data_IF_611832283523
#
_entry.id   IF_611832283523
#
_cell.length_a   1.000
_cell.length_b   1.000
_cell.length_c   1.000
_cell.angle_alpha   90.00
_cell.angle_beta   90.00
_cell.angle_gamma   90.00
#
_symmetry.space_group_name_H-M   'P 1'
#
loop_
_entity.id
_entity.type
_entity.pdbx_description
1 polymer ?
#
# COMPACT_ATOMS: atom_id res chain seq x y z
N UNK A 1 -11.15 0.16 29.27
CA UNK A 1 -11.38 -1.20 30.01
C UNK A 1 -12.47 -1.63 29.03
N UNK A 2 -12.57 -2.96 29.14
CA UNK A 2 -13.78 -3.75 28.03
C UNK A 2 -14.14 -4.41 29.22
N UNK A 3 -15.40 -4.70 29.47
CA UNK A 3 -15.61 -5.57 30.76
C UNK A 3 -16.70 -6.06 29.95
N UNK A 4 -16.46 -7.35 30.02
CA UNK A 4 -17.89 -8.39 29.56
C UNK A 4 -18.98 -9.01 30.53
N UNK A 5 -19.99 -9.66 29.83
CA UNK A 5 -21.01 -10.19 30.56
C UNK A 5 -22.08 -11.43 30.22
N UNK A 6 -21.77 -12.48 30.54
CA UNK A 6 -22.40 -13.61 29.47
C UNK A 6 -21.90 -14.55 29.76
N UNK A 7 -22.89 -15.73 29.14
CA UNK A 7 -22.80 -17.19 29.11
C UNK A 7 -22.83 -18.03 28.04
N UNK A 8 -21.83 -19.85 28.72
CA UNK A 8 -21.19 -20.23 27.68
C UNK A 8 -22.18 -21.66 27.39
N UNK A 9 -22.93 -21.87 26.52
CA UNK A 9 -23.71 -23.05 26.79
C UNK A 9 -23.12 -24.24 25.75
N UNK A 10 -22.84 -25.25 25.54
CA UNK A 10 -22.27 -26.18 24.74
C UNK A 10 -21.28 -25.82 23.53
N UNK A 11 -20.56 -25.05 23.50
CA UNK A 11 -19.53 -24.29 23.13
C UNK A 11 -19.93 -23.14 22.16
N UNK A 12 -21.01 -22.33 22.58
CA UNK A 12 -21.86 -21.54 22.00
C UNK A 12 -21.84 -20.69 22.98
N UNK A 13 -21.66 -19.02 22.75
CA UNK A 13 -21.54 -18.07 24.07
C UNK A 13 -22.09 -17.04 23.57
N UNK A 14 -23.00 -16.05 24.77
CA UNK A 14 -23.85 -14.87 24.21
C UNK A 14 -23.81 -14.01 25.48
N UNK A 15 -23.56 -12.84 25.04
CA UNK A 15 -23.90 -11.64 25.92
C UNK A 15 -23.32 -10.43 25.97
N UNK A 16 -23.36 -9.05 26.57
CA UNK A 16 -23.36 -7.78 26.66
C UNK A 16 -21.81 -7.47 26.69
N UNK A 17 -21.24 -5.98 26.30
CA UNK A 17 -20.21 -5.63 27.09
C UNK A 17 -20.19 -3.82 27.13
N UNK A 18 -19.19 -3.80 27.75
CA UNK A 18 -19.55 -2.08 28.09
C UNK A 18 -18.01 -1.46 27.71
N UNK A 19 -17.96 -0.78 27.43
CA UNK A 19 -16.26 0.18 27.20
C UNK A 19 -16.52 1.26 28.44
N UNK A 20 -15.09 1.28 28.61
CA UNK A 20 -15.20 2.84 29.45
C UNK A 20 -13.56 3.17 29.10
N UNK A 21 -13.61 3.99 28.77
CA UNK A 21 -12.41 5.08 27.62
C UNK A 21 -11.44 5.34 29.38
N UNK A 22 -10.19 5.39 28.70
CA UNK A 22 -9.11 6.02 29.77
C UNK A 22 -8.88 7.15 29.52
N UNK A 23 -8.88 8.38 30.30
CA UNK A 23 -8.61 9.45 30.21
C UNK A 23 -7.62 10.17 30.40
N UNK A 24 -6.68 9.25 30.85
CA UNK A 24 -5.30 9.60 31.15
C UNK A 24 -4.39 9.30 29.79
N UNK A 25 -5.06 8.20 29.03
CA UNK A 25 -4.37 8.09 27.68
C UNK A 25 -5.06 9.17 27.06
N UNK A 26 -6.09 9.09 26.79
CA UNK A 26 -7.00 10.65 26.32
C UNK A 26 -5.92 11.89 26.21
N UNK A 27 -5.65 12.04 27.79
CA UNK A 27 -4.79 13.33 27.84
C UNK A 27 -3.33 12.95 27.67
N UNK A 28 -2.72 11.71 27.22
CA UNK A 28 -1.40 11.45 26.74
C UNK A 28 -1.66 11.65 25.19
N UNK A 29 -2.56 10.95 24.51
CA UNK A 29 -2.36 10.95 23.10
C UNK A 29 -2.72 12.95 22.69
N UNK A 30 -3.28 13.51 23.36
CA UNK A 30 -3.60 15.12 22.59
C UNK A 30 -2.46 15.96 23.33
N UNK A 31 -1.52 15.39 23.92
CA UNK A 31 -0.06 16.17 24.38
C UNK A 31 0.63 15.82 23.40
N UNK A 32 0.89 14.60 22.49
CA UNK A 32 1.20 14.63 21.31
C UNK A 32 0.40 15.19 20.05
N UNK A 33 -0.91 15.60 19.76
CA UNK A 33 -1.27 16.26 18.96
C UNK A 33 -2.02 15.62 18.15
N UNK A 34 -2.70 14.45 18.95
CA UNK A 34 -3.70 13.21 18.66
C UNK A 34 -4.95 13.11 19.22
N UNK A 35 -5.89 14.07 18.81
CA UNK A 35 -6.96 14.71 19.46
C UNK A 35 -8.03 13.61 19.28
N UNK A 36 -8.77 12.40 19.89
CA UNK A 36 -9.24 11.49 20.26
C UNK A 36 -10.86 12.29 20.48
N UNK A 37 -11.41 13.18 20.88
CA UNK A 37 -12.26 14.23 20.82
C UNK A 37 -13.25 14.97 19.77
N UNK A 38 -11.79 15.19 18.79
CA UNK A 38 -12.06 15.80 17.68
C UNK A 38 -12.73 14.99 16.55
N UNK A 39 -13.80 15.23 15.99
CA UNK A 39 -14.80 14.27 15.07
C UNK A 39 -13.64 13.53 13.84
N UNK A 40 -13.94 13.05 13.30
CA UNK A 40 -13.17 12.64 12.14
C UNK A 40 -13.07 13.22 10.57
N UNK A 41 -12.16 13.57 10.56
CA UNK A 41 -12.35 14.28 9.09
C UNK A 41 -12.67 13.53 7.67
N UNK A 42 -13.43 11.82 7.90
CA UNK A 42 -13.87 11.27 7.03
C UNK A 42 -15.28 11.47 6.89
N UNK A 43 -15.39 11.52 5.93
CA UNK A 43 -17.23 12.23 5.36
C UNK A 43 -18.30 11.05 5.99
N UNK A 44 -17.40 9.59 6.30
CA UNK A 44 -18.28 8.87 7.18
C UNK A 44 -18.43 9.52 8.27
N UNK A 45 -19.54 10.00 8.70
CA UNK A 45 -20.14 10.31 10.14
C UNK A 45 -20.35 9.64 11.14
N UNK A 46 -19.40 9.06 11.48
CA UNK A 46 -19.87 7.76 12.30
C UNK A 46 -18.95 7.09 13.40
N UNK A 47 -17.82 8.10 14.05
CA UNK A 47 -17.03 7.78 15.21
C UNK A 47 -17.81 9.01 16.12
N UNK A 48 -18.21 8.79 17.39
CA UNK A 48 -18.56 9.03 18.51
C UNK A 48 -16.68 9.00 19.10
N UNK A 49 -16.24 9.66 19.98
CA UNK A 49 -15.00 9.86 20.55
C UNK A 49 -14.79 8.28 21.47
N UNK A 50 -15.82 7.73 21.78
CA UNK A 50 -16.05 6.59 22.76
C UNK A 50 -15.49 5.41 21.48
N UNK A 51 -15.88 5.17 20.29
CA UNK A 51 -16.23 4.45 19.17
C UNK A 51 -14.42 4.92 18.93
N UNK A 52 -13.71 5.77 18.66
CA UNK A 52 -12.10 5.91 18.54
C UNK A 52 -11.78 5.12 19.49
N UNK A 53 -11.92 5.69 20.92
CA UNK A 53 -10.82 5.14 22.01
C UNK A 53 -11.41 3.39 22.01
N UNK A 54 -12.63 2.65 21.97
CA UNK A 54 -12.80 1.62 21.45
C UNK A 54 -11.79 1.19 20.68
N UNK A 55 -11.75 1.50 19.43
CA UNK A 55 -10.71 0.95 17.92
C UNK A 55 -9.56 1.40 18.32
N UNK A 56 -8.83 2.20 19.52
CA UNK A 56 -7.68 2.49 19.63
C UNK A 56 -7.20 1.14 20.49
N UNK A 57 -8.03 1.02 21.46
CA UNK A 57 -8.27 -0.63 22.44
C UNK A 57 -7.86 -1.44 21.65
N UNK A 58 -8.36 -1.72 20.49
CA UNK A 58 -8.72 -3.16 19.94
C UNK A 58 -7.82 -3.49 18.97
N UNK A 59 -6.93 -2.17 18.29
CA UNK A 59 -6.09 -2.01 17.41
C UNK A 59 -4.35 -2.06 18.29
N UNK A 60 -4.95 -1.73 19.28
CA UNK A 60 -3.33 -1.78 20.45
C UNK A 60 -2.89 -0.42 20.00
N UNK A 61 -3.77 1.00 20.15
CA UNK A 61 -2.65 1.86 19.86
C UNK A 61 -2.16 2.49 21.51
N UNK A 62 -1.03 2.70 21.22
CA UNK A 62 -0.16 3.51 22.37
C UNK A 62 -0.06 4.49 22.25
N UNK A 63 0.83 5.29 23.06
CA UNK A 63 1.27 6.59 23.52
C UNK A 63 3.13 5.83 22.71
N UNK A 64 3.75 4.50 22.52
CA UNK A 64 4.45 4.04 21.92
C UNK A 64 4.88 4.15 20.51
N UNK A 65 3.57 3.80 19.97
CA UNK A 65 3.02 3.81 18.69
C UNK A 65 3.23 5.22 18.41
N UNK A 66 2.71 6.36 18.92
CA UNK A 66 2.65 7.85 18.57
C UNK A 66 3.83 8.48 18.63
N UNK A 67 4.62 8.25 19.92
CA UNK A 67 6.04 8.34 20.22
C UNK A 67 6.96 7.89 18.91
N UNK A 68 6.61 6.62 18.58
CA UNK A 68 7.53 5.97 17.41
C UNK A 68 7.39 7.20 15.77
N UNK A 69 6.29 7.13 15.92
CA UNK A 69 5.76 7.68 14.54
C UNK A 69 6.21 9.27 14.98
N UNK A 70 5.93 9.91 15.50
CA UNK A 70 6.89 11.50 15.74
C UNK A 70 7.93 11.64 15.69
N UNK A 71 8.68 10.43 16.28
CA UNK A 71 10.02 10.64 16.08
C UNK A 71 10.80 10.23 14.49
N UNK A 72 9.62 10.34 13.75
CA UNK A 72 9.73 10.26 12.11
C UNK A 72 9.53 11.34 11.62
N UNK A 73 10.14 11.74 10.39
CA UNK A 73 9.85 13.16 9.86
C UNK A 73 8.23 13.08 9.25
N UNK A 74 7.56 12.49 9.43
CA UNK A 74 6.00 11.79 8.49
C UNK A 74 4.85 13.71 8.26
N UNK A 75 5.63 14.62 9.33
CA UNK A 75 4.78 15.38 9.10
C UNK A 75 4.07 15.62 10.24
N UNK A 76 2.41 16.25 9.94
CA UNK A 76 1.63 16.34 10.54
C UNK A 76 1.01 15.18 10.53
N UNK A 77 0.52 14.46 11.55
CA UNK A 77 -0.31 13.23 11.61
C UNK A 77 -1.22 13.67 12.28
N UNK A 78 -2.74 12.61 12.25
CA UNK A 78 -3.91 12.63 12.92
C UNK A 78 -4.09 11.10 13.54
N UNK A 79 -5.66 11.26 14.34
CA UNK A 79 -5.85 10.26 15.03
C UNK A 79 -5.86 9.30 13.89
N UNK A 80 -6.39 9.15 12.58
CA UNK A 80 -7.07 8.30 11.79
C UNK A 80 -5.68 7.89 10.76
N UNK A 81 -4.19 8.45 11.26
CA UNK A 81 -3.31 8.04 10.37
C UNK A 81 -2.56 7.29 11.72
N UNK A 82 -2.80 7.43 13.38
CA UNK A 82 -2.29 5.78 14.19
C UNK A 82 -3.09 4.45 14.15
N UNK A 83 -4.38 4.79 13.63
CA UNK A 83 -5.01 3.46 13.12
C UNK A 83 -4.63 2.64 11.79
N UNK A 84 -4.14 3.60 10.78
CA UNK A 84 -3.35 3.34 9.41
C UNK A 84 -2.46 2.69 10.17
N UNK A 85 -1.16 3.42 10.74
CA UNK A 85 0.02 2.94 11.20
C UNK A 85 0.20 1.16 11.99
N UNK A 86 -1.36 1.60 12.63
CA UNK A 86 -1.57 0.47 13.33
C UNK A 86 -1.83 -1.29 12.45
N UNK A 87 -2.72 -0.85 11.84
CA UNK A 87 -3.34 -1.43 10.56
C UNK A 87 -2.11 -2.44 9.67
N UNK A 88 -1.41 -1.20 9.28
CA UNK A 88 -0.89 -1.63 8.44
C UNK A 88 0.80 -1.95 8.70
N UNK A 89 1.16 -2.00 9.76
CA UNK A 89 2.31 -1.96 10.11
C UNK A 89 3.28 -0.65 9.81
N UNK A 90 2.81 0.44 9.21
CA UNK A 90 4.00 1.52 9.50
C UNK A 90 4.72 1.88 10.85
N UNK A 91 6.03 2.04 10.62
CA UNK A 91 6.52 2.69 11.91
C UNK A 91 7.38 3.42 11.19
N UNK A 92 8.43 4.24 12.14
CA UNK A 92 9.80 4.94 12.03
C UNK A 92 11.04 4.12 10.81
N UNK A 93 10.94 3.08 11.75
CA UNK A 93 11.68 1.77 10.69
C UNK A 93 11.76 1.27 9.31
N UNK A 94 10.11 1.25 9.26
CA UNK A 94 10.03 1.10 7.59
C UNK A 94 9.74 2.61 6.71
N UNK A 95 9.67 3.87 7.21
CA UNK A 95 10.02 4.86 7.32
C UNK A 95 11.53 5.20 6.67
N UNK A 96 12.11 5.13 7.43
CA UNK A 96 13.75 5.10 7.11
C UNK A 96 13.93 3.82 6.05
N UNK A 97 13.50 2.94 5.90
CA UNK A 97 13.76 1.40 5.25
C UNK A 97 13.48 2.45 3.70
N UNK A 98 12.50 3.08 3.56
CA UNK A 98 12.01 4.08 2.34
C UNK A 98 12.49 4.37 1.81
N UNK A 99 13.26 5.60 2.62
CA UNK A 99 13.92 6.65 2.56
C UNK A 99 14.88 6.21 2.13
N UNK A 100 16.06 5.40 2.86
CA UNK A 100 17.29 4.49 2.21
C UNK A 100 17.27 3.95 1.04
N UNK A 101 15.66 3.80 0.24
CA UNK A 101 15.60 2.74 -0.69
C UNK A 101 15.62 3.76 -1.72
N UNK A 102 15.69 5.53 -1.84
CA UNK A 102 15.19 6.55 -2.57
C UNK A 102 14.37 6.74 -2.76
N UNK A 103 13.09 6.95 -1.89
CA UNK A 103 12.18 7.33 -1.57
C UNK A 103 11.74 8.32 -0.63
N UNK A 104 12.15 9.29 -0.17
CA UNK A 104 13.10 10.09 0.83
C UNK A 104 11.66 10.71 1.57
N UNK A 105 10.54 11.26 0.86
CA UNK A 105 9.40 12.33 1.01
C UNK A 105 8.47 11.34 0.87
N UNK A 106 7.83 10.21 1.37
CA UNK A 106 6.90 9.45 1.44
C UNK A 106 6.12 9.93 2.30
N UNK A 107 4.80 9.94 2.07
CA UNK A 107 3.62 10.39 3.50
C UNK A 107 3.15 9.36 3.84
N UNK A 108 2.14 9.11 5.20
CA UNK A 108 1.21 8.07 5.49
C UNK A 108 0.73 7.43 4.83
N UNK A 109 -0.52 7.81 3.50
CA UNK A 109 -0.82 7.01 2.37
C UNK A 109 0.07 6.59 1.67
N UNK A 110 1.19 6.69 1.23
CA UNK A 110 2.06 6.21 -0.06
C UNK A 110 2.66 4.74 1.05
N UNK A 111 3.23 5.19 2.41
CA UNK A 111 3.70 3.92 3.06
C UNK A 111 2.36 2.92 3.20
N UNK A 112 1.12 3.63 3.56
CA UNK A 112 0.33 2.23 3.49
C UNK A 112 -0.20 1.68 2.58
N UNK A 113 0.22 2.28 0.93
CA UNK A 113 0.35 1.97 -0.36
C UNK A 113 1.29 0.84 -0.22
N UNK A 114 2.33 1.18 0.19
CA UNK A 114 3.76 0.67 -0.25
C UNK A 114 3.62 -1.27 0.91
N UNK A 115 3.08 -0.80 2.20
CA UNK A 115 2.21 -2.20 3.07
C UNK A 115 1.35 -3.15 2.20
N UNK A 116 0.42 -2.42 1.31
CA UNK A 116 -0.73 -3.21 0.69
C UNK A 116 -0.13 -4.11 -0.05
N UNK A 117 0.90 -3.22 -0.78
CA UNK A 117 1.39 -3.58 -2.31
C UNK A 117 2.62 -4.30 -2.00
N UNK A 118 3.25 -4.52 -1.10
CA UNK A 118 4.14 -5.28 -0.33
C UNK A 118 5.52 -4.61 -1.12
N UNK A 119 5.28 -3.02 -1.48
CA UNK A 119 6.62 -2.69 -1.56
C UNK A 119 7.28 -2.29 -0.31
N UNK A 120 8.47 -3.20 -0.49
CA UNK A 120 9.77 -3.06 0.82
C UNK A 120 10.91 -2.33 -0.44
N UNK A 121 12.33 -2.14 0.60
CA UNK A 121 13.80 -2.19 0.38
C UNK A 121 14.04 -3.08 -0.75
N UNK A 122 13.76 -3.92 -0.51
CA UNK A 122 13.85 -5.38 -1.51
C UNK A 122 13.53 -6.00 -2.88
N UNK A 123 12.34 -5.17 -2.76
CA UNK A 123 11.31 -5.00 -4.38
C UNK A 123 11.77 -4.23 -4.97
N UNK A 124 12.51 -2.53 -4.03
CA UNK A 124 13.22 -1.45 -5.19
C UNK A 124 14.33 -1.59 -5.34
N UNK A 125 14.89 -3.03 -4.86
CA UNK A 125 16.11 -3.16 -5.03
C UNK A 125 16.13 -4.15 -6.39
N UNK A 126 15.44 -4.66 -6.47
CA UNK A 126 15.20 -5.80 -7.26
C UNK A 126 14.78 -5.00 -8.85
N UNK A 127 13.65 -3.82 -8.97
CA UNK A 127 13.30 -2.87 -9.86
C UNK A 127 14.49 -2.73 -10.24
N UNK A 128 15.26 -1.63 -9.23
CA UNK A 128 16.64 -0.96 -9.67
C UNK A 128 17.57 -1.76 -10.26
N UNK A 129 17.63 -3.30 -9.92
CA UNK A 129 18.57 -4.15 -11.00
C UNK A 129 17.65 -4.66 -12.17
N UNK A 130 16.60 -4.91 -12.19
CA UNK A 130 16.22 -4.65 -13.59
C UNK A 130 15.81 -3.95 -14.83
N UNK A 131 16.82 -2.66 -14.02
CA UNK A 131 17.31 -1.55 -15.11
C UNK A 131 16.10 -0.33 -14.58
N UNK A 132 15.39 -0.73 -13.97
CA UNK A 132 14.60 0.71 -13.42
C UNK A 132 14.85 1.40 -12.58
N UNK A 133 16.08 1.94 -12.31
CA UNK A 133 16.82 3.04 -11.40
C UNK A 133 15.70 4.14 -11.39
N UNK A 134 15.55 4.48 -10.40
CA UNK A 134 15.01 6.04 -10.05
C UNK A 134 13.22 5.85 -10.86
N UNK A 135 12.68 4.94 -11.21
CA UNK A 135 11.48 4.70 -11.25
C UNK A 135 10.08 5.12 -9.81
N UNK A 136 9.49 6.07 -10.44
CA UNK A 136 8.67 6.64 -9.03
C UNK A 136 8.11 6.20 -8.68
N UNK A 137 7.80 6.22 -7.23
CA UNK A 137 6.66 5.51 -6.51
C UNK A 137 5.79 4.53 -7.04
N UNK A 138 4.78 5.82 -7.48
CA UNK A 138 3.90 4.82 -8.18
C UNK A 138 3.84 4.36 -9.28
N UNK A 139 5.19 4.15 -10.26
CA UNK A 139 5.51 3.37 -11.04
C UNK A 139 5.51 1.35 -10.17
N UNK A 140 6.40 1.84 -8.83
CA UNK A 140 6.39 0.47 -8.18
C UNK A 140 5.24 -0.32 -7.78
N UNK A 141 3.98 0.93 -7.34
CA UNK A 141 2.88 0.50 -7.07
C UNK A 141 2.00 -0.58 -8.52
N UNK A 142 2.32 0.55 -9.52
CA UNK A 142 1.54 0.07 -10.74
C UNK A 142 2.07 -1.28 -11.34
N UNK A 143 3.47 -1.20 -10.73
CA UNK A 143 4.47 -2.94 -11.30
C UNK A 143 3.32 -3.93 -10.68
N UNK A 144 3.30 -3.86 -8.95
CA UNK A 144 2.24 -4.61 -8.43
C UNK A 144 1.15 -4.95 -8.35
N UNK A 145 0.35 -3.56 -8.93
CA UNK A 145 -1.02 -4.36 -9.38
C UNK A 145 -0.89 -4.85 -10.61
N UNK A 146 -0.73 -4.32 -11.87
CA UNK A 146 -0.41 -5.43 -13.02
C UNK A 146 0.37 -6.59 -12.84
N UNK A 147 1.10 -6.80 -11.78
CA UNK A 147 1.69 -7.92 -11.51
C UNK A 147 3.15 -7.97 -13.11
N UNK A 148 3.75 -7.02 -12.94
CA UNK A 148 4.89 -6.85 -13.86
C UNK A 148 5.81 -7.64 -12.97
N UNK A 149 6.58 -8.31 -13.08
CA UNK A 149 7.48 -9.46 -12.70
C UNK A 149 8.75 -9.37 -13.47
N UNK A 150 9.65 -9.53 -12.56
CA UNK A 150 11.18 -10.11 -13.13
C UNK A 150 11.48 -10.93 -14.24
N UNK A 151 10.13 -12.06 -14.22
CA UNK A 151 9.99 -13.13 -15.00
C UNK A 151 9.16 -12.63 -16.24
N UNK A 152 8.62 -11.84 -16.12
CA UNK A 152 8.05 -11.06 -17.44
C UNK A 152 8.46 -10.52 -18.08
N UNK A 153 9.24 -9.46 -17.36
CA UNK A 153 10.29 -8.39 -18.02
C UNK A 153 11.55 -9.07 -18.96
N UNK A 154 11.93 -10.26 -18.16
CA UNK A 154 13.07 -10.88 -18.87
C UNK A 154 12.12 -11.83 -20.25
N UNK A 155 11.05 -12.41 -20.25
CA UNK A 155 10.29 -12.66 -21.41
C UNK A 155 10.06 -11.99 -22.53
N UNK A 156 9.87 -10.82 -22.09
CA UNK A 156 9.62 -9.88 -23.13
C UNK A 156 10.78 -9.52 -23.54
N UNK A 157 12.26 -9.11 -22.99
CA UNK A 157 13.02 -8.75 -23.44
C UNK A 157 14.18 -10.03 -24.52
N UNK A 158 13.46 -11.26 -24.03
CA UNK A 158 14.01 -12.34 -25.09
C UNK A 158 13.28 -12.39 -26.48
N UNK A 159 12.17 -12.00 -25.88
CA UNK A 159 11.47 -11.46 -27.36
C UNK A 159 11.91 -10.53 -28.30
N UNK A 160 13.23 -9.93 -27.73
CA UNK A 160 13.41 -8.30 -28.36
C UNK A 160 13.08 -6.97 -28.16
N UNK A 161 12.10 -6.99 -27.08
CA UNK A 161 11.44 -5.83 -26.40
C UNK A 161 12.57 -5.70 -25.05
N UNK A 162 13.35 -4.47 -25.88
CA UNK A 162 15.00 -4.27 -24.50
C UNK A 162 14.79 -3.18 -24.06
N UNK A 163 13.66 -2.39 -24.54
CA UNK A 163 13.68 -0.90 -23.93
C UNK A 163 12.49 -0.43 -23.86
N UNK A 164 11.89 -1.01 -22.66
CA UNK A 164 10.66 -0.84 -22.62
C UNK A 164 10.64 0.10 -20.76
N UNK A 165 9.58 0.95 -20.86
CA UNK A 165 9.31 1.71 -19.87
C UNK A 165 8.23 1.14 -19.21
N UNK A 166 8.39 1.47 -17.71
CA UNK A 166 7.33 0.99 -16.64
C UNK A 166 5.94 0.90 -17.22
N UNK A 167 5.52 1.91 -17.93
CA UNK A 167 3.93 2.36 -18.71
C UNK A 167 3.75 1.21 -19.75
N UNK A 168 5.13 1.26 -20.51
CA UNK A 168 5.22 0.18 -21.66
C UNK A 168 4.69 -1.54 -20.80
N UNK A 169 5.53 -1.96 -20.02
CA UNK A 169 5.20 -3.51 -19.55
C UNK A 169 3.76 -2.92 -18.48
N UNK A 170 2.87 -2.40 -17.93
CA UNK A 170 1.76 -2.23 -17.64
C UNK A 170 0.65 -2.20 -18.70
N UNK A 171 1.10 -1.34 -19.62
CA UNK A 171 0.22 -1.05 -21.05
C UNK A 171 0.36 -2.65 -21.82
N UNK A 172 1.06 -2.96 -21.62
CA UNK A 172 1.07 -4.90 -22.19
C UNK A 172 0.74 -5.63 -21.16
N UNK A 173 0.80 -5.60 -20.16
CA UNK A 173 0.09 -6.43 -18.90
C UNK A 173 -1.96 -6.31 -19.25
N UNK A 174 -1.95 -4.91 -19.09
CA UNK A 174 -3.00 -4.40 -19.32
C UNK A 174 -3.83 -5.38 -20.52
N UNK A 175 -3.38 -5.35 -21.82
CA UNK A 175 -3.68 -5.94 -22.82
C UNK A 175 -3.12 -7.05 -22.62
N UNK A 176 -2.63 -8.48 -22.15
CA UNK A 176 -2.56 -9.53 -21.80
C UNK A 176 -1.26 -9.95 -22.74
N UNK A 177 -0.94 -9.04 -23.52
CA UNK A 177 0.35 -9.14 -23.59
C UNK A 177 1.36 -10.00 -23.36
N UNK A 178 2.07 -11.36 -23.90
CA UNK A 178 2.66 -12.03 -23.71
C UNK A 178 4.00 -12.69 -24.56
N UNK A 179 5.06 -13.41 -23.95
CA UNK A 179 5.69 -14.00 -24.97
C UNK A 179 5.50 -14.46 -25.97
N UNK A 180 4.26 -15.63 -25.42
CA UNK A 180 3.58 -15.83 -26.96
C UNK A 180 3.02 -15.29 -28.10
N UNK A 181 2.39 -14.41 -27.85
CA UNK A 181 1.65 -13.46 -28.52
C UNK A 181 2.74 -12.15 -29.20
N UNK A 182 3.60 -11.72 -28.42
CA UNK A 182 4.96 -11.24 -29.41
C UNK A 182 5.70 -12.17 -30.41
N UNK A 183 5.65 -13.28 -30.26
CA UNK A 183 6.59 -14.29 -31.42
C UNK A 183 5.55 -14.54 -32.24
N UNK A 184 4.01 -14.55 -32.24
CA UNK A 184 3.30 -14.33 -32.98
C UNK A 184 2.74 -13.35 -33.78
N UNK A 185 3.18 -12.32 -33.20
CA UNK A 185 3.12 -10.43 -33.80
C UNK A 185 4.05 -10.68 -34.34
N UNK A 186 5.73 -11.12 -34.16
CA UNK A 186 6.56 -10.77 -34.87
C UNK A 186 7.00 -11.81 -36.40
N UNK A 187 5.62 -13.20 -36.38
CA UNK A 187 5.78 -13.86 -37.17
C UNK A 187 4.83 -13.37 -38.77
N UNK A 188 3.50 -12.86 -37.71
CA UNK A 188 2.74 -11.97 -38.41
C UNK A 188 3.92 -10.28 -39.25
N UNK A 189 4.47 -10.18 -38.85
CA UNK A 189 5.41 -8.76 -39.72
C UNK A 189 4.88 -7.34 -38.72
N UNK A 190 4.35 -7.49 -37.55
CA UNK A 190 4.11 -6.49 -36.88
C UNK A 190 5.67 -6.23 -35.61
N UNK A 191 5.51 -4.83 -36.33
CA UNK A 191 6.78 -3.79 -35.35
C UNK A 191 6.93 -4.68 -34.03
N UNK A 192 7.85 -4.51 -33.77
CA UNK A 192 8.09 -4.69 -31.98
C UNK A 192 8.23 -3.67 -31.22
N UNK A 193 7.05 -2.62 -31.69
CA UNK A 193 6.04 -1.42 -30.66
C UNK A 193 5.67 -1.83 -30.13
N UNK A 194 5.52 -1.13 -28.76
CA UNK A 194 4.11 -1.96 -27.74
C UNK A 194 2.97 -1.37 -28.29
N UNK A 195 2.74 0.29 -28.74
CA UNK A 195 1.78 0.55 -29.45
C UNK A 195 0.99 -0.66 -30.54
N UNK A 196 2.23 -1.51 -31.42
CA UNK A 196 2.01 -1.67 -32.60
C UNK A 196 1.44 -3.36 -32.07
N UNK A 197 2.17 -3.19 -30.67
CA UNK A 197 1.53 -5.08 -30.54
C UNK A 197 -0.22 -5.07 -29.59
N UNK A 198 -0.27 -3.65 -29.02
CA UNK A 198 -1.59 -3.84 -28.45
C UNK A 198 -2.74 -3.23 -29.69
N UNK A 199 -2.38 -2.33 -30.83
CA UNK A 199 -2.90 -2.52 -32.11
C UNK A 199 -3.60 -3.35 -32.65
N UNK A 200 -2.54 -4.72 -32.79
CA UNK A 200 -2.47 -6.01 -33.40
C UNK A 200 -3.47 -7.04 -32.17
N UNK A 201 -3.80 -6.40 -30.70
CA UNK A 201 -3.96 -7.04 -29.83
C UNK A 201 -5.52 -6.96 -29.88
N UNK A 202 -6.04 -5.61 -30.28
CA UNK A 202 -7.23 -4.93 -30.39
C UNK A 202 -7.80 -5.23 -31.79
N UNK A 203 -6.94 -5.44 -32.47
CA UNK A 203 -7.71 -6.21 -34.47
C UNK A 203 -8.03 -4.20 -34.55
N UNK A 204 -7.05 -3.54 -34.73
CA UNK A 204 -6.82 -2.29 -34.94
C UNK A 204 -5.76 -1.84 -36.07
N UNK A 205 -4.86 -3.40 -36.06
CA UNK A 205 -3.82 -2.96 -36.89
C UNK A 205 -4.12 -3.60 -38.75
N UNK A 206 -3.21 -2.38 -39.56
CA UNK A 206 -3.67 -2.92 -40.52
C UNK A 206 -4.45 -1.95 -41.64
N UNK A 207 -5.17 -1.58 -40.32
CA UNK A 207 -6.42 -0.73 -41.13
C UNK A 207 -6.48 1.09 -41.15
#
# INVERSE_FOLDING_TARGET
RIDFEGGFQNGKGSGTFRFTGNQSFVSAMKSRGFDFEKKSTTPDGGSDSEDRLFAATTLNVTTALADDLLSADFGKLDVDDLFKAAIFKVDSKFMREMKASGFPNLGMDELVKARIFKIDAEFVRQVTQMGFAGEPFEGLVKMRIFKVTPEYINEARNEGLTDLSVEDLVKMRIFNIDAEFIRQAKADGVPLEVEKLVQRRIGVWGK
#
